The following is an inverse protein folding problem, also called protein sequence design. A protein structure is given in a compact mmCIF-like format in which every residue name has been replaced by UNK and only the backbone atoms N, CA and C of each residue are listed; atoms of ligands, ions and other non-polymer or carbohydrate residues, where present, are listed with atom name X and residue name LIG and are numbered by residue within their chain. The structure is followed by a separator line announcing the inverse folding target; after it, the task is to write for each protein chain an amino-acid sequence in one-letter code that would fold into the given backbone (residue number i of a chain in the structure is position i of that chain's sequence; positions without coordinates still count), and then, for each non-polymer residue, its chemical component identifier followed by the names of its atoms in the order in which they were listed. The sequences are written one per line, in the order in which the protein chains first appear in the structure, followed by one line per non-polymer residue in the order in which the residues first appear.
data_IF_013142977354
#
_entry.id   IF_013142977354
#
_cell.length_a   1.000
_cell.length_b   1.000
_cell.length_c   1.000
_cell.angle_alpha   90.00
_cell.angle_beta   90.00
_cell.angle_gamma   90.00
#
_symmetry.space_group_name_H-M   'P 1'
#
loop_
_entity.id
_entity.type
_entity.pdbx_description
1 polymer ?
#
# COMPACT_ATOMS: atom_id res chain seq x y z
N UNK A 1 1.62 -1.91 -17.70
CA UNK A 1 2.38 -2.05 -16.15
C UNK A 1 3.33 -1.63 -16.20
N UNK A 2 4.09 -1.14 -15.24
CA UNK A 2 5.15 -0.79 -15.26
C UNK A 2 6.07 -1.41 -14.24
N UNK A 3 6.66 -2.90 -15.31
CA UNK A 3 7.66 -3.75 -15.02
C UNK A 3 8.79 -3.39 -15.84
N UNK A 4 8.43 -2.27 -16.29
CA UNK A 4 10.18 -1.73 -17.04
C UNK A 4 11.12 -0.55 -15.64
N UNK A 5 12.32 -0.98 -15.36
CA UNK A 5 13.40 -0.75 -14.91
C UNK A 5 13.21 0.73 -14.81
N UNK A 6 12.08 1.04 -13.53
CA UNK A 6 12.40 2.69 -12.89
C UNK A 6 13.19 2.31 -11.38
N UNK A 7 14.39 2.90 -11.46
CA UNK A 7 15.00 3.28 -10.17
C UNK A 7 14.50 3.70 -9.24
N UNK A 8 13.52 4.98 -9.61
CA UNK A 8 12.81 5.54 -9.29
C UNK A 8 11.90 4.54 -7.86
N UNK A 9 11.16 5.28 -6.80
CA UNK A 9 10.88 4.22 -6.38
C UNK A 9 9.31 4.93 -5.78
N UNK A 10 8.35 4.59 -5.98
CA UNK A 10 6.46 5.36 -5.42
C UNK A 10 6.09 5.39 -4.20
N UNK A 11 6.63 6.58 -3.40
CA UNK A 11 5.55 6.33 -2.04
C UNK A 11 4.34 6.59 -2.11
N UNK A 12 3.47 5.90 -1.75
CA UNK A 12 1.76 6.19 -1.23
C UNK A 12 1.56 6.32 0.03
N UNK A 13 1.07 7.59 0.66
CA UNK A 13 0.07 7.42 1.84
C UNK A 13 -1.17 7.23 1.55
N UNK A 14 -1.51 6.23 2.60
CA UNK A 14 -2.77 5.31 2.94
C UNK A 14 -3.59 6.35 3.84
N UNK A 15 -4.97 6.31 3.39
CA UNK A 15 -5.97 6.72 4.16
C UNK A 15 -7.33 5.86 3.88
N UNK A 16 -8.17 7.11 4.31
CA UNK A 16 -9.52 6.79 4.22
C UNK A 16 -10.09 5.99 2.53
N UNK A 17 -9.25 6.76 1.83
CA UNK A 17 -9.82 6.45 0.03
C UNK A 17 -9.07 5.25 -0.43
N UNK A 18 -8.20 5.05 0.20
CA UNK A 18 -6.93 3.62 -0.31
C UNK A 18 -6.92 2.72 0.95
N UNK A 19 -7.10 2.79 1.91
CA UNK A 19 -7.34 1.65 2.66
C UNK A 19 -7.87 0.55 2.48
N UNK A 20 -9.05 0.34 1.36
CA UNK A 20 -9.46 -1.09 1.12
C UNK A 20 -8.47 -2.07 0.41
N UNK A 21 -8.94 -3.29 0.94
CA UNK A 21 -7.95 -4.25 -0.48
C UNK A 21 -7.70 -4.20 -1.50
N UNK A 22 -9.04 -3.81 -1.81
CA UNK A 22 -9.51 -3.79 -3.79
C UNK A 22 -8.64 -2.31 -4.22
N UNK A 23 -8.21 -1.41 -3.47
CA UNK A 23 -7.73 -0.23 -3.79
C UNK A 23 -6.23 -0.39 -3.91
N UNK A 24 -5.66 -1.03 -2.28
CA UNK A 24 -4.21 -1.45 -2.61
C UNK A 24 -3.90 -2.28 -3.65
N UNK A 25 -4.79 -3.44 -3.86
CA UNK A 25 -4.01 -4.37 -4.72
C UNK A 25 -4.21 -3.54 -6.16
N UNK A 26 -4.86 -2.76 -6.43
CA UNK A 26 -5.27 -1.99 -7.51
C UNK A 26 -3.76 -1.13 -7.85
N UNK A 27 -3.47 -0.51 -6.97
CA UNK A 27 -2.56 0.57 -5.87
C UNK A 27 -1.21 -0.47 -6.62
N UNK A 28 -0.56 -1.31 -6.33
CA UNK A 28 0.17 -2.26 -6.37
C UNK A 28 0.21 -3.06 -7.88
N UNK A 29 -0.01 -3.10 -8.40
CA UNK A 29 -0.63 -3.03 -9.55
C UNK A 29 0.14 -2.22 -10.94
N UNK A 30 -0.46 -0.92 -10.19
CA UNK A 30 -0.13 0.45 -11.09
C UNK A 30 1.38 1.15 -10.84
N UNK A 31 1.63 -0.20 -9.77
CA UNK A 31 3.31 0.47 -8.92
C UNK A 31 4.07 1.29 -8.28
N UNK A 32 3.25 1.31 -6.77
CA UNK A 32 3.35 1.68 -5.73
C UNK A 32 4.54 0.92 -4.70
N UNK A 33 5.75 1.18 -4.89
CA UNK A 33 6.53 0.42 -3.89
C UNK A 33 6.50 0.18 -2.58
N UNK A 34 6.28 1.62 -1.71
CA UNK A 34 5.93 1.83 -0.27
C UNK A 34 4.96 2.20 0.06
N UNK A 35 4.22 1.59 1.14
CA UNK A 35 2.77 2.20 1.88
C UNK A 35 3.60 3.05 2.73
N UNK A 36 3.20 4.50 3.05
CA UNK A 36 3.23 5.49 4.14
C UNK A 36 1.78 5.23 4.70
N UNK A 37 2.54 5.27 6.17
CA UNK A 37 1.36 5.46 7.28
C UNK A 37 0.83 6.80 7.93
N UNK A 38 0.05 7.93 7.92
CA UNK A 38 0.63 9.01 8.10
C UNK A 38 0.01 9.16 9.18
N UNK A 39 0.92 8.89 10.62
CA UNK A 39 0.60 8.94 12.32
C UNK A 39 0.26 10.21 13.18
N UNK A 40 -0.12 11.38 11.72
CA UNK A 40 -0.78 12.37 12.70
C UNK A 40 -2.19 12.28 12.62
N UNK A 41 -2.96 11.47 11.94
CA UNK A 41 -4.40 10.97 11.42
C UNK A 41 -4.48 9.69 12.22
N UNK A 42 -5.15 9.24 12.33
CA UNK A 42 -5.75 7.92 12.39
C UNK A 42 -5.51 7.10 13.76
N UNK A 43 -5.89 5.94 14.29
CA UNK A 43 -5.41 5.49 15.59
C UNK A 43 -4.43 4.08 15.36
N UNK A 44 -3.85 3.62 16.23
CA UNK A 44 -3.23 2.43 16.41
C UNK A 44 -3.90 1.25 15.21
N UNK A 45 -5.49 1.12 16.05
CA UNK A 45 -6.05 -0.11 15.04
C UNK A 45 -6.21 0.02 14.04
N UNK A 46 -6.75 1.16 13.55
CA UNK A 46 -6.79 1.51 12.02
C UNK A 46 -5.40 1.49 10.80
N UNK A 47 -4.52 1.56 11.45
CA UNK A 47 -3.13 1.39 10.69
C UNK A 47 -2.34 -0.15 11.09
N UNK A 48 -3.39 -0.73 12.10
CA UNK A 48 -3.19 -1.92 12.38
C UNK A 48 -3.55 -2.82 11.14
N UNK A 49 -4.60 -2.44 10.57
CA UNK A 49 -5.56 -3.18 9.72
C UNK A 49 -4.79 -2.80 8.34
N UNK A 50 -4.58 -1.61 8.22
CA UNK A 50 -4.06 -1.55 7.19
C UNK A 50 -2.66 -2.18 6.55
N UNK A 51 -1.52 -2.37 7.27
CA UNK A 51 -0.31 -3.41 8.19
C UNK A 51 -0.58 -4.25 7.19
N UNK A 52 -1.77 -5.17 8.30
CA UNK A 52 -2.21 -6.37 7.77
C UNK A 52 -2.39 -6.98 6.86
N UNK A 53 -3.23 -6.04 6.24
CA UNK A 53 -3.49 -5.91 4.95
C UNK A 53 -2.70 -6.14 3.68
N UNK A 54 -1.84 -4.51 3.79
CA UNK A 54 -0.73 -4.71 2.73
C UNK A 54 0.11 -6.14 3.06
N UNK A 55 1.01 -6.64 4.21
CA UNK A 55 1.55 -7.92 4.32
C UNK A 55 0.64 -8.93 3.80
N UNK A 56 -0.74 -9.23 3.47
CA UNK A 56 -0.99 -9.77 2.93
C UNK A 56 -0.76 -10.28 1.72
N UNK A 57 -1.06 -8.61 0.94
CA UNK A 57 -1.20 -8.21 -0.33
C UNK A 57 0.55 -9.00 -0.78
N UNK A 58 1.36 -8.71 -0.28
CA UNK A 58 2.98 -8.57 -0.63
C UNK A 58 2.80 -10.26 -0.71
N UNK A 59 2.70 -11.13 0.09
CA UNK A 59 2.55 -12.32 0.08
C UNK A 59 1.65 -12.93 -1.16
N UNK A 60 0.45 -12.71 -1.58
CA UNK A 60 -0.34 -13.11 -2.37
C UNK A 60 0.58 -12.70 -3.58
N UNK A 61 0.78 -11.29 -3.86
CA UNK A 61 1.38 -11.03 -5.07
C UNK A 61 2.92 -11.25 -5.54
N UNK A 62 3.62 -11.69 -3.96
CA UNK A 62 4.85 -11.77 -4.14
C UNK A 62 5.59 -10.52 -4.28
N UNK A 63 5.57 -9.74 -3.34
CA UNK A 63 6.02 -7.93 -3.95
C UNK A 63 6.68 -7.86 -2.53
#
# INVERSE_FOLDING_TARGET
MRHERSHTKIVATIGPASSSRETLEKMFHEGVDVCRINFSHGTHEEHRKVIETVHRLNEELNA
#
